data_IF_739235302993
#
_entry.id   IF_739235302993
#
_cell.length_a   1.000
_cell.length_b   1.000
_cell.length_c   1.000
_cell.angle_alpha   90.00
_cell.angle_beta   90.00
_cell.angle_gamma   90.00
#
_symmetry.space_group_name_H-M   'P 1'
#
loop_
_entity.id
_entity.type
_entity.pdbx_description
1 polymer ?
#
# COMPACT_ATOMS: atom_id res chain seq x y z
N UNK A 1 3.37 2.04 20.04
CA UNK A 1 3.49 2.77 18.81
C UNK A 1 2.34 1.80 17.75
N UNK A 2 2.19 2.78 16.77
CA UNK A 2 1.62 1.56 15.58
C UNK A 2 1.95 2.76 14.36
N UNK A 3 2.36 2.02 13.13
CA UNK A 3 2.20 2.35 11.98
C UNK A 3 1.21 2.29 10.76
N UNK A 4 0.71 2.64 10.50
CA UNK A 4 -0.73 2.32 9.42
C UNK A 4 -0.60 2.94 8.22
N UNK A 5 -0.27 1.97 7.27
CA UNK A 5 0.00 1.92 5.91
C UNK A 5 -1.42 1.88 4.98
N UNK A 6 -2.07 3.30 4.22
CA UNK A 6 -2.89 2.62 3.29
C UNK A 6 -2.54 3.03 1.77
N UNK A 7 -2.57 1.55 1.44
CA UNK A 7 -2.18 0.88 0.40
C UNK A 7 -3.13 1.99 -1.26
N UNK A 8 -2.56 2.49 -2.09
CA UNK A 8 -2.45 2.64 -3.22
C UNK A 8 -3.72 1.91 -4.05
N UNK A 9 -3.28 0.89 -4.48
CA UNK A 9 -3.95 -0.75 -4.44
C UNK A 9 -3.09 -2.03 -4.66
N UNK A 10 -4.19 -2.74 -4.70
CA UNK A 10 -3.45 -4.16 -5.06
C UNK A 10 -2.98 -4.37 -6.69
N UNK A 11 -1.50 -4.90 -6.92
CA UNK A 11 -0.75 -4.87 -8.02
C UNK A 11 -0.01 -3.56 -8.49
N UNK A 12 -0.05 -2.46 -7.69
CA UNK A 12 0.58 -1.22 -7.96
C UNK A 12 2.10 -1.84 -7.11
N UNK A 13 3.12 -1.32 -8.15
CA UNK A 13 4.45 -1.75 -7.71
C UNK A 13 4.88 -0.61 -6.78
N UNK A 14 4.41 0.68 -6.70
CA UNK A 14 4.82 1.70 -5.00
C UNK A 14 3.99 0.73 -4.08
N UNK A 15 2.64 0.36 -4.00
CA UNK A 15 2.14 -0.49 -3.07
C UNK A 15 2.79 -1.42 -2.64
N UNK A 16 3.31 -2.36 -3.67
CA UNK A 16 4.13 -3.75 -3.60
C UNK A 16 5.42 -3.26 -2.65
N UNK A 17 6.22 -2.05 -2.94
CA UNK A 17 8.11 -1.51 -2.19
C UNK A 17 7.31 -1.27 -0.80
N UNK A 18 6.14 -0.30 -0.81
CA UNK A 18 5.79 0.03 0.86
C UNK A 18 5.23 -0.68 1.72
N UNK A 19 4.48 -1.79 1.43
CA UNK A 19 4.37 -3.22 2.22
C UNK A 19 5.18 -4.17 2.43
N UNK A 20 5.89 -4.19 1.06
CA UNK A 20 7.35 -5.20 1.96
C UNK A 20 8.22 -4.01 2.53
N UNK A 21 8.44 -2.84 2.61
CA UNK A 21 8.72 -2.04 3.84
C UNK A 21 8.47 -2.33 4.87
N UNK A 22 7.13 -2.11 5.70
CA UNK A 22 6.07 -2.29 6.19
C UNK A 22 6.17 -3.95 6.74
N UNK A 23 6.57 -4.55 6.01
CA UNK A 23 5.94 -5.91 6.48
C UNK A 23 7.41 -6.31 7.10
N UNK A 24 8.62 -5.92 6.35
CA UNK A 24 10.23 -6.42 6.90
C UNK A 24 9.97 -5.20 8.24
N UNK A 25 10.02 -4.25 8.96
CA UNK A 25 9.95 -3.05 9.68
C UNK A 25 8.48 -4.06 10.82
N UNK A 26 7.85 -4.64 10.49
CA UNK A 26 6.99 -5.82 11.32
C UNK A 26 8.14 -7.18 12.44
N UNK A 27 9.22 -7.19 11.25
CA UNK A 27 9.52 -8.57 11.65
C UNK A 27 10.88 -7.95 12.53
N UNK A 28 11.48 -6.91 12.15
CA UNK A 28 12.89 -6.12 12.57
C UNK A 28 12.15 -5.62 13.82
N UNK A 29 10.72 -4.77 14.35
CA UNK A 29 10.58 -4.11 15.21
C UNK A 29 9.50 -4.60 16.26
N UNK A 30 9.09 -5.88 16.66
CA UNK A 30 8.30 -6.35 17.46
C UNK A 30 7.28 -5.52 18.48
N UNK A 31 7.83 -4.47 19.03
CA UNK A 31 7.25 -3.76 19.59
C UNK A 31 6.14 -2.34 19.05
N UNK A 32 6.79 -2.07 17.90
CA UNK A 32 5.84 -1.57 16.41
C UNK A 32 4.58 -2.04 15.96
N UNK A 33 3.32 -2.06 16.19
CA UNK A 33 2.28 -2.32 15.72
C UNK A 33 2.06 -2.11 14.29
N UNK A 34 2.12 -2.88 13.13
CA UNK A 34 1.73 -2.83 11.94
C UNK A 34 0.64 -3.31 11.01
N UNK A 35 0.20 -1.81 10.53
CA UNK A 35 -1.24 -2.54 10.25
C UNK A 35 -1.33 -2.06 8.33
N UNK A 36 -2.08 -2.24 7.41
CA UNK A 36 -2.04 -2.16 5.95
C UNK A 36 -3.32 -2.32 6.07
N UNK A 37 -4.23 -1.17 5.41
CA UNK A 37 -5.51 -1.07 4.75
C UNK A 37 -5.22 -0.75 3.33
N UNK A 38 -6.09 -1.97 2.64
CA UNK A 38 -6.33 -1.94 1.63
C UNK A 38 -8.02 -1.30 1.03
N UNK A 39 -8.21 -0.84 -0.10
CA UNK A 39 -9.18 -0.65 -0.72
C UNK A 39 -9.53 -1.43 -1.76
N UNK A 40 -8.52 -2.14 -1.79
CA UNK A 40 -9.04 -3.17 -2.66
C UNK A 40 -10.23 -4.26 -2.62
N UNK A 41 -10.91 -4.80 -3.31
CA UNK A 41 -11.55 -6.33 -2.40
C UNK A 41 -10.78 -7.42 -1.81
N UNK A 42 -10.89 -7.76 -0.54
CA UNK A 42 -11.09 -8.91 0.35
C UNK A 42 -10.35 -10.05 -0.78
N UNK A 43 -10.69 -10.50 -2.17
CA UNK A 43 -10.39 -11.42 -2.55
C UNK A 43 -9.07 -11.04 -3.51
N UNK A 44 -9.12 -10.02 -4.05
CA UNK A 44 -7.74 -9.42 -4.91
C UNK A 44 -6.91 -8.82 -3.32
N UNK A 45 -7.20 -8.64 -2.20
CA UNK A 45 -6.31 -8.59 -1.51
C UNK A 45 -5.77 -10.08 -0.55
N UNK A 46 -6.02 -10.94 -0.75
CA UNK A 46 -5.75 -12.00 -0.13
C UNK A 46 -4.92 -12.69 -1.61
N UNK A 47 -5.11 -12.75 -2.43
CA UNK A 47 -4.90 -12.89 -3.33
C UNK A 47 -2.97 -12.39 -4.19
N UNK A 48 -3.35 -11.14 -3.87
CA UNK A 48 -1.98 -10.33 -3.90
C UNK A 48 -1.05 -10.37 -2.92
N UNK A 49 -1.61 -10.64 -1.59
CA UNK A 49 -0.23 -10.83 0.08
C UNK A 49 0.61 -11.67 -0.21
N UNK A 50 0.36 -13.22 -0.72
CA UNK A 50 1.63 -14.19 -0.89
C UNK A 50 2.46 -13.82 -2.25
N UNK A 51 2.07 -13.09 -3.01
CA UNK A 51 2.78 -12.83 -4.33
C UNK A 51 3.45 -11.77 -3.98
N UNK A 52 3.67 -10.65 -2.58
CA UNK A 52 4.42 -10.06 -2.57
C UNK A 52 5.61 -10.55 -1.52
N UNK A 53 5.07 -11.44 -1.06
CA UNK A 53 5.99 -12.09 0.45
C UNK A 53 5.09 -12.68 1.41
N UNK A 54 3.95 -12.16 1.94
CA UNK A 54 3.28 -12.43 2.94
C UNK A 54 3.30 -11.00 4.01
N UNK A 55 2.06 -11.71 4.70
CA UNK A 55 1.93 -10.07 5.64
C UNK A 55 2.87 -9.91 6.90
N UNK A 56 3.35 -11.60 7.30
CA UNK A 56 4.43 -11.35 8.25
C UNK A 56 3.59 -10.95 9.89
N UNK A 57 4.32 -10.34 10.82
CA UNK A 57 3.24 -9.48 11.61
C UNK A 57 2.52 -8.21 12.09
N UNK A 58 2.19 -8.24 10.21
CA UNK A 58 1.26 -6.80 9.33
C UNK A 58 0.14 -7.34 9.80
N UNK A 59 -0.71 -7.11 10.41
CA UNK A 59 -2.29 -7.02 9.84
C UNK A 59 -2.91 -6.17 8.71
N UNK A 60 -3.58 -7.01 7.89
CA UNK A 60 -4.37 -6.13 6.88
C UNK A 60 -5.86 -5.78 7.17
N UNK A 61 -6.38 -4.62 7.29
CA UNK A 61 -8.21 -4.65 6.92
C UNK A 61 -7.94 -4.07 5.89
N UNK A 62 -9.35 -4.65 5.19
CA UNK A 62 -9.95 -4.49 3.82
C UNK A 62 -10.91 -3.17 3.89
N UNK A 63 -11.06 -2.33 3.53
CA UNK A 63 -11.73 -0.98 3.45
C UNK A 63 -12.15 -0.14 1.82
N UNK A 64 -13.09 -1.45 1.40
CA UNK A 64 -12.92 -1.38 -0.15
C UNK A 64 -14.07 0.08 -0.25
N UNK A 65 -15.11 0.09 0.45
CA UNK A 65 -15.66 1.55 0.76
C UNK A 65 -14.76 2.66 0.84
N UNK A 66 -13.81 2.60 1.63
CA UNK A 66 -12.70 3.97 1.62
C UNK A 66 -13.23 4.97 2.64
N UNK A 67 -14.07 4.51 3.67
CA UNK A 67 -14.42 5.38 4.67
C UNK A 67 -13.57 5.40 5.87
N UNK A 68 -12.61 4.80 6.22
CA UNK A 68 -10.82 4.69 6.57
C UNK A 68 -10.17 5.72 5.86
N UNK A 69 -9.66 5.79 5.20
CA UNK A 69 -9.47 6.68 3.91
C UNK A 69 -9.95 8.05 3.49
N UNK A 70 -11.17 8.01 3.33
CA UNK A 70 -11.47 9.41 4.40
C UNK A 70 -11.30 10.20 5.63
N UNK A 71 -11.59 9.09 6.48
CA UNK A 71 -11.02 9.35 8.21
C UNK A 71 -9.77 10.55 8.12
N UNK A 72 -9.08 9.43 6.84
CA UNK A 72 -7.27 10.23 7.46
C UNK A 72 -7.44 10.99 6.04
N UNK A 73 -7.79 11.76 5.85
CA UNK A 73 -7.81 12.37 4.86
C UNK A 73 -7.03 12.11 3.57
N UNK A 74 -7.14 11.33 3.28
CA UNK A 74 -6.51 10.28 1.78
C UNK A 74 -7.77 10.44 0.63
N UNK A 75 -8.49 11.42 0.53
CA UNK A 75 -9.06 11.35 -0.80
C UNK A 75 -8.01 10.62 -2.12
N UNK A 76 -9.19 11.16 -3.08
CA UNK A 76 -8.48 10.54 -4.10
C UNK A 76 -7.44 11.75 -5.27
N UNK A 77 -6.97 11.51 -5.75
CA UNK A 77 -6.11 12.30 -6.24
C UNK A 77 -6.25 13.13 -7.40
N UNK A 78 -6.02 14.58 -8.13
CA UNK A 78 -6.61 14.63 -9.10
C UNK A 78 -5.49 14.05 -10.37
N UNK A 79 -6.30 14.18 -11.45
CA UNK A 79 -5.99 13.32 -12.61
C UNK A 79 -4.53 14.08 -13.33
N UNK A 80 -3.93 14.40 -12.67
CA UNK A 80 -2.10 14.83 -13.34
C UNK A 80 -0.94 14.09 -12.81
N UNK A 81 -1.33 13.86 -11.67
CA UNK A 81 -0.13 13.23 -11.16
C UNK A 81 0.22 11.40 -11.55
N UNK A 82 -0.83 11.30 -12.73
CA UNK A 82 -0.65 9.57 -13.60
C UNK A 82 -0.03 9.72 -14.67
N UNK A 83 0.08 11.14 -15.29
CA UNK A 83 0.85 11.04 -16.62
C UNK A 83 2.44 11.75 -16.78
N UNK A 84 2.91 11.83 -15.45
CA UNK A 84 4.48 12.35 -15.05
C UNK A 84 4.92 11.59 -15.66
N UNK A 85 5.90 11.68 -17.06
CA UNK A 85 7.50 11.05 -17.20
C UNK A 85 8.04 10.66 -16.30
N UNK A 86 7.99 11.86 -14.82
CA UNK A 86 9.27 10.91 -14.36
C UNK A 86 8.29 9.81 -13.29
N UNK A 87 6.66 9.54 -13.33
CA UNK A 87 6.25 8.24 -12.63
C UNK A 87 6.51 7.17 -13.31
N UNK A 88 6.65 7.28 -14.87
CA UNK A 88 6.67 5.82 -15.47
C UNK A 88 8.03 5.61 -15.22
N UNK A 89 9.02 6.18 -15.31
CA UNK A 89 10.19 6.34 -15.19
C UNK A 89 10.94 5.62 -13.95
N UNK A 90 10.51 5.89 -12.96
CA UNK A 90 10.21 5.39 -11.46
C UNK A 90 9.96 4.32 -11.50
N UNK A 91 8.07 3.72 -12.29
CA UNK A 91 8.12 1.88 -12.33
C UNK A 91 9.32 1.37 -12.92
N UNK A 92 9.69 2.23 -14.16
CA UNK A 92 10.76 1.40 -14.99
C UNK A 92 12.09 0.91 -13.51
N UNK A 93 12.54 1.84 -13.16
CA UNK A 93 13.80 1.85 -12.04
C UNK A 93 13.80 0.56 -10.89
N UNK A 94 11.73 0.71 -10.31
CA UNK A 94 11.24 -0.35 -9.64
C UNK A 94 11.77 -1.63 -10.11
N UNK A 95 11.31 -1.89 -11.50
CA UNK A 95 11.46 -2.98 -12.14
C UNK A 95 13.08 -3.57 -12.34
N UNK A 96 13.83 -2.33 -12.81
CA UNK A 96 15.00 -2.66 -13.11
C UNK A 96 15.89 -2.89 -11.24
N UNK A 97 15.49 -2.51 -10.78
CA UNK A 97 17.12 -2.50 -9.15
C UNK A 97 16.27 -3.01 -8.43
N UNK A 98 14.82 -3.23 -8.14
CA UNK A 98 14.43 -3.90 -7.38
C UNK A 98 13.22 -5.46 -7.63
N UNK A 99 13.14 -5.70 -9.09
CA UNK A 99 12.61 -6.39 -9.55
C UNK A 99 10.70 -6.54 -9.62
N UNK A 100 10.50 -4.94 -9.00
CA UNK A 100 9.54 -5.08 -8.65
C UNK A 100 8.46 -4.20 -10.22
N UNK A 101 7.85 -5.42 -10.81
CA UNK A 101 7.30 -5.26 -12.10
C UNK A 101 5.80 -4.66 -11.42
N UNK A 102 4.99 -4.17 -12.82
CA UNK A 102 3.66 -3.80 -12.18
C UNK A 102 2.70 -5.14 -12.92
N UNK A 103 2.01 -5.79 -11.99
CA UNK A 103 0.79 -7.11 -12.15
C UNK A 103 -0.33 -6.30 -12.44
N UNK A 104 -1.18 -7.33 -13.04
CA UNK A 104 -2.74 -6.67 -13.53
C UNK A 104 -3.38 -6.28 -12.20
N UNK A 105 -4.16 -5.26 -12.34
CA UNK A 105 -5.16 -4.39 -11.58
C UNK A 105 -6.36 -5.23 -11.86
N UNK A 106 -6.53 -5.92 -10.73
CA UNK A 106 -8.16 -6.97 -10.91
C UNK A 106 -9.44 -6.02 -10.39
N UNK A 107 -8.75 -4.69 -8.99
CA UNK A 107 -9.89 -4.20 -8.46
C UNK A 107 -9.11 -3.26 -7.48
N UNK A 108 -10.07 -1.96 -7.25
CA UNK A 108 -9.16 -0.20 -6.40
C UNK A 108 -9.01 0.12 -7.68
N UNK A 109 -8.82 1.13 -7.53
CA UNK A 109 -8.21 2.55 -8.18
C UNK A 109 -7.04 3.05 -8.24
N UNK A 110 -6.54 3.34 -9.41
CA UNK A 110 -5.24 4.25 -9.56
C UNK A 110 -5.33 5.58 -9.08
N UNK A 111 -6.42 5.69 -8.91
CA UNK A 111 -6.26 7.16 -8.46
C UNK A 111 -6.66 7.72 -6.99
N UNK A 112 -6.70 6.78 -6.12
CA UNK A 112 -6.65 6.35 -4.71
C UNK A 112 -4.99 6.97 -4.13
N UNK A 113 -5.01 7.79 -2.91
CA UNK A 113 -3.84 8.31 -2.51
C UNK A 113 -3.80 7.06 -1.39
N UNK A 114 -2.46 7.05 -1.46
CA UNK A 114 -1.63 6.58 -0.46
C UNK A 114 -1.16 7.29 0.89
N UNK A 115 -0.76 6.47 2.03
CA UNK A 115 -0.18 7.34 3.12
C UNK A 115 0.11 6.24 3.88
N UNK A 116 1.17 6.75 4.94
CA UNK A 116 1.73 6.21 6.03
C UNK A 116 1.77 6.91 7.17
N UNK A 117 1.38 6.51 8.43
CA UNK A 117 1.21 7.28 9.39
C UNK A 117 1.88 6.50 11.26
N UNK A 118 2.07 7.01 11.38
CA UNK A 118 2.85 6.86 12.76
C UNK A 118 1.94 7.52 13.96
N UNK A 119 1.72 6.58 14.78
CA UNK A 119 0.39 7.14 15.68
C UNK A 119 0.80 6.54 17.27
N UNK A 120 0.71 7.40 18.46
CA UNK A 120 1.32 7.06 19.59
C UNK A 120 0.29 6.99 20.49
N UNK A 121 0.48 7.39 21.64
CA UNK A 121 -0.90 7.18 22.44
C UNK A 121 -1.62 8.66 22.95
N UNK A 122 -0.76 9.19 21.93
CA UNK A 122 -2.05 10.84 22.10
C UNK A 122 -2.57 10.54 20.31
N UNK A 123 -2.44 9.99 19.50
CA UNK A 123 -3.42 10.14 18.59
C UNK A 123 -2.71 10.53 17.32
#
# INVERSE_FOLDING_TARGET
>A
KTLILFLRHCGCPFAEKTFKTLTAVSEMQRDVHCIAVSHSSPEATERWIPQVGGAWHTDVIIDEGRDLYVKWGLGLSNTWHAFNPIALYSVYRLGADEGIWNRPTESGSRWQKSGAFAVDEAG
#
